data_IF_559092040480
#
_entry.id   IF_559092040480
#
_cell.length_a   1.000
_cell.length_b   1.000
_cell.length_c   1.000
_cell.angle_alpha   90.00
_cell.angle_beta   90.00
_cell.angle_gamma   90.00
#
_symmetry.space_group_name_H-M   'P 1'
#
loop_
_entity.id
_entity.type
_entity.pdbx_description
1 polymer ?
#
# COMPACT_ATOMS: atom_id res chain seq x y z
N UNK A 1 -10.85 26.03 -4.11
CA UNK A 1 -10.18 24.82 -4.24
C UNK A 1 -9.04 24.93 -3.47
N UNK A 2 -8.89 23.81 -2.60
CA UNK A 2 -7.27 23.57 -1.67
C UNK A 2 -6.75 23.03 -3.28
N UNK A 3 -5.26 23.48 -2.92
CA UNK A 3 -3.76 23.17 -3.77
C UNK A 3 -3.85 22.02 -3.33
N UNK A 4 -3.74 20.64 -4.09
CA UNK A 4 -2.96 19.28 -3.96
C UNK A 4 -1.83 18.81 -2.91
N UNK A 5 -0.76 19.97 -2.95
CA UNK A 5 0.00 20.26 -2.05
C UNK A 5 -0.03 20.41 -0.34
N UNK A 6 -1.42 21.25 -0.36
CA UNK A 6 -1.30 21.44 1.25
C UNK A 6 -2.58 19.80 1.41
N UNK A 7 -3.07 19.45 0.53
CA UNK A 7 -3.69 17.97 1.13
C UNK A 7 -2.77 16.98 1.51
N UNK A 8 -1.96 17.15 0.39
CA UNK A 8 -0.76 15.81 0.38
C UNK A 8 -0.17 16.32 1.98
N UNK A 9 0.20 17.50 2.27
CA UNK A 9 1.18 18.12 3.84
C UNK A 9 -0.01 17.56 4.96
N UNK A 10 -0.89 18.09 5.07
CA UNK A 10 -1.97 17.67 6.20
C UNK A 10 -2.25 15.64 6.19
N UNK A 11 -2.21 15.13 5.21
CA UNK A 11 -2.56 13.61 5.30
C UNK A 11 -1.13 13.24 5.33
N UNK A 12 -0.19 13.74 5.08
CA UNK A 12 1.84 13.34 5.26
C UNK A 12 1.55 13.78 7.09
N UNK A 13 1.65 14.40 7.95
CA UNK A 13 1.31 15.29 9.22
C UNK A 13 0.28 14.32 9.59
N UNK A 14 -0.89 14.09 9.53
CA UNK A 14 -1.62 13.20 9.87
C UNK A 14 -0.97 11.60 10.08
N UNK A 15 -0.30 11.37 9.13
CA UNK A 15 0.63 9.83 9.35
C UNK A 15 1.75 9.84 10.18
N UNK A 16 2.10 10.65 9.74
CA UNK A 16 3.36 10.90 10.84
C UNK A 16 2.96 11.24 12.84
N UNK A 17 1.84 11.94 12.79
CA UNK A 17 1.27 11.40 14.24
C UNK A 17 0.61 10.43 14.44
N UNK A 18 0.05 9.64 13.81
CA UNK A 18 -0.33 8.22 13.82
C UNK A 18 0.99 7.46 14.11
N UNK A 19 2.21 7.71 13.57
CA UNK A 19 3.22 6.89 13.46
C UNK A 19 3.91 6.20 14.84
N UNK A 20 3.85 8.28 15.28
CA UNK A 20 5.08 8.66 16.94
C UNK A 20 3.57 8.17 17.95
N UNK A 21 2.56 7.99 17.65
CA UNK A 21 1.48 7.23 18.49
C UNK A 21 1.48 5.91 18.93
N UNK A 22 2.48 4.91 17.72
CA UNK A 22 2.44 3.76 17.32
C UNK A 22 3.65 3.18 18.39
N UNK A 23 4.88 4.12 18.25
CA UNK A 23 6.12 4.07 18.10
C UNK A 23 6.68 2.50 18.77
N UNK A 24 5.59 2.10 20.14
CA UNK A 24 6.30 0.89 21.08
C UNK A 24 5.59 -0.34 19.47
N UNK A 25 5.09 -0.06 18.62
CA UNK A 25 4.10 -1.19 18.02
C UNK A 25 4.98 -1.34 16.50
N UNK A 26 6.36 -2.02 16.05
CA UNK A 26 6.69 -2.13 15.06
C UNK A 26 5.67 -2.74 13.55
N UNK A 27 4.79 -3.48 13.94
CA UNK A 27 3.83 -4.30 13.18
C UNK A 27 2.93 -2.56 12.80
N UNK A 28 2.58 -1.83 13.28
CA UNK A 28 1.58 -0.89 13.51
C UNK A 28 2.06 0.39 12.72
N UNK A 29 3.36 0.48 13.06
CA UNK A 29 4.08 1.50 12.28
C UNK A 29 4.90 1.21 11.27
N UNK A 30 4.43 -0.33 10.42
CA UNK A 30 4.73 -0.89 9.22
C UNK A 30 3.60 -0.50 8.77
N UNK A 31 2.11 -1.06 8.74
CA UNK A 31 1.37 -1.11 7.98
C UNK A 31 1.03 0.41 8.09
N UNK A 32 1.01 1.29 8.82
CA UNK A 32 0.56 2.30 9.32
C UNK A 32 1.42 3.38 7.90
N UNK A 33 2.61 2.89 8.00
CA UNK A 33 3.83 3.43 6.83
C UNK A 33 3.07 3.43 5.03
N UNK A 34 2.95 2.03 5.19
CA UNK A 34 2.05 1.08 3.60
C UNK A 34 1.02 1.97 3.34
N UNK A 35 0.14 2.24 4.78
CA UNK A 35 -1.15 2.67 4.11
C UNK A 35 -0.90 4.55 4.04
N UNK A 36 -0.06 5.00 4.99
CA UNK A 36 0.29 6.85 4.28
C UNK A 36 0.91 6.48 2.81
N UNK A 37 1.55 5.46 2.18
CA UNK A 37 2.34 6.00 1.47
C UNK A 37 0.93 5.70 -0.19
N UNK A 38 0.46 4.95 0.36
CA UNK A 38 -1.01 4.61 -0.29
C UNK A 38 -1.63 5.70 -0.74
N UNK A 39 -1.70 6.31 0.45
CA UNK A 39 -2.94 7.80 0.26
C UNK A 39 -2.03 9.12 0.01
N UNK A 40 -0.63 9.06 0.12
CA UNK A 40 -0.24 10.37 -0.50
C UNK A 40 0.24 9.54 -2.34
N UNK A 41 0.30 8.88 -2.88
CA UNK A 41 0.15 8.43 -3.69
C UNK A 41 -1.43 8.91 -4.52
N UNK A 42 -2.43 8.39 -3.85
CA UNK A 42 -3.48 8.56 -4.38
C UNK A 42 -4.02 10.35 -4.49
N UNK A 43 -3.30 11.02 -3.64
CA UNK A 43 -3.41 12.69 -3.51
C UNK A 43 -2.55 13.33 -4.63
N UNK A 44 -1.28 12.34 -4.81
CA UNK A 44 -0.80 13.32 -5.90
C UNK A 44 -0.96 12.50 -7.78
N UNK A 45 -1.96 12.39 -7.19
CA UNK A 45 -2.33 11.85 -8.73
C UNK A 45 -1.62 10.32 -9.53
N UNK A 46 -1.08 9.58 -8.54
CA UNK A 46 -0.03 8.23 -8.77
C UNK A 46 -0.89 7.21 -8.04
N UNK A 47 -2.38 7.37 -7.67
CA UNK A 47 -2.49 6.41 -7.14
C UNK A 47 -2.73 4.48 -7.88
N UNK A 48 -2.44 3.72 -6.97
CA UNK A 48 -2.35 2.37 -7.10
C UNK A 48 -3.90 1.38 -7.71
N UNK A 49 -3.78 0.89 -9.19
CA UNK A 49 -4.97 0.94 -9.63
C UNK A 49 -5.40 -0.75 -9.30
N UNK A 50 -6.34 -0.63 -7.94
CA UNK A 50 -6.80 -1.87 -7.06
C UNK A 50 -7.91 -2.62 -7.58
N UNK A 51 -8.65 -1.70 -7.88
CA UNK A 51 -9.78 -2.18 -8.25
C UNK A 51 -10.27 -2.89 -9.76
N UNK A 52 -9.42 -2.99 -10.67
CA UNK A 52 -9.48 -3.29 -12.05
C UNK A 52 -8.59 -4.40 -12.51
N UNK A 53 -8.59 -5.49 -12.85
CA UNK A 53 -7.05 -5.73 -13.43
C UNK A 53 -7.37 -5.09 -15.26
N UNK A 54 -5.94 -4.88 -14.96
CA UNK A 54 -4.94 -4.00 -15.84
C UNK A 54 -5.05 -4.71 -17.55
N UNK A 55 -5.21 -5.85 -17.50
CA UNK A 55 -5.06 -6.61 -19.13
C UNK A 55 -6.76 -6.84 -18.84
N UNK A 56 -7.81 -7.61 -18.23
CA UNK A 56 -9.15 -7.84 -18.64
C UNK A 56 -10.08 -6.85 -18.49
N UNK A 57 -10.09 -5.81 -18.13
CA UNK A 57 -10.73 -4.70 -17.66
C UNK A 57 -12.00 -5.32 -16.50
N UNK A 58 -12.00 -6.23 -16.14
CA UNK A 58 -12.72 -7.32 -14.83
C UNK A 58 -12.37 -6.79 -13.60
N UNK A 59 -13.25 -6.62 -13.02
CA UNK A 59 -12.95 -6.53 -11.43
C UNK A 59 -11.99 -7.48 -10.79
N UNK A 60 -11.11 -7.00 -9.73
CA UNK A 60 -10.19 -7.42 -9.14
C UNK A 60 -10.86 -7.51 -8.10
N UNK A 61 -11.86 -8.87 -7.38
CA UNK A 61 -12.44 -9.51 -6.36
C UNK A 61 -11.19 -10.67 -5.70
N UNK A 62 -10.43 -10.76 -4.88
CA UNK A 62 -9.71 -11.45 -4.47
C UNK A 62 -10.58 -12.69 -3.90
N UNK A 63 -10.40 -14.33 -4.96
CA UNK A 63 -11.55 -15.14 -3.95
C UNK A 63 -10.82 -15.49 -2.57
N UNK A 64 -10.74 -15.00 -1.46
CA UNK A 64 -10.29 -15.65 -0.11
C UNK A 64 -10.93 -17.03 0.03
N UNK A 65 -9.54 -17.79 0.61
CA UNK A 65 -9.78 -19.56 0.18
C UNK A 65 -8.83 -20.24 -0.61
N UNK A 66 -9.37 -19.26 -2.17
CA UNK A 66 -8.31 -20.00 -3.44
C UNK A 66 -6.76 -19.75 -3.19
N UNK A 67 -6.29 -20.86 -2.33
CA UNK A 67 -4.25 -20.85 -2.18
C UNK A 67 -3.85 -20.58 -3.55
N UNK A 68 -4.06 -21.01 -4.48
CA UNK A 68 -3.49 -21.09 -5.96
C UNK A 68 -3.54 -19.55 -6.71
N UNK A 69 -4.83 -18.75 -6.14
CA UNK A 69 -5.43 -18.10 -7.14
C UNK A 69 -3.79 -16.53 -6.91
N UNK A 70 -3.42 -16.01 -8.07
CA UNK A 70 -2.60 -15.66 -7.82
C UNK A 70 -2.86 -13.87 -8.89
N UNK A 71 -2.80 -12.58 -8.41
CA UNK A 71 -2.65 -11.22 -8.61
C UNK A 71 -1.16 -10.90 -9.31
N UNK A 72 -0.65 -10.24 -10.18
CA UNK A 72 0.61 -9.83 -10.70
C UNK A 72 0.73 -8.51 -10.34
N UNK A 73 1.28 -7.98 -10.20
CA UNK A 73 1.91 -6.73 -10.60
C UNK A 73 2.74 -6.61 -11.47
N UNK A 74 2.33 -5.90 -12.48
CA UNK A 74 3.06 -4.75 -13.61
C UNK A 74 2.97 -3.91 -13.12
N UNK A 75 4.63 -3.18 -13.13
CA UNK A 75 4.62 -2.23 -12.80
C UNK A 75 4.34 -0.82 -13.41
N UNK A 76 4.25 -1.18 -14.85
CA UNK A 76 3.63 0.39 -15.47
C UNK A 76 2.13 0.14 -16.10
N UNK A 77 1.43 -1.24 -15.77
CA UNK A 77 0.21 -0.74 -15.81
C UNK A 77 -0.63 -0.91 -14.67
N UNK A 78 -0.26 -2.18 -13.73
CA UNK A 78 -1.46 -1.87 -12.90
C UNK A 78 -1.01 -3.59 -12.45
N UNK A 79 -2.42 -3.78 -11.98
CA UNK A 79 -2.66 -5.39 -11.02
C UNK A 79 -3.31 -6.44 -12.51
N UNK A 80 -2.91 -7.41 -12.52
CA UNK A 80 -3.79 -8.53 -13.43
C UNK A 80 -3.82 -9.97 -13.01
N UNK A 81 -5.47 -10.22 -13.01
CA UNK A 81 -5.02 -11.76 -12.50
C UNK A 81 -4.72 -12.64 -13.13
N UNK A 82 -3.95 -13.54 -12.25
CA UNK A 82 -2.84 -14.89 -13.10
C UNK A 82 -1.92 -14.62 -12.62
N UNK A 83 -0.76 -15.38 -13.09
CA UNK A 83 1.05 -14.97 -13.35
C UNK A 83 0.81 -14.49 -14.20
N UNK A 84 1.73 -13.55 -14.70
CA UNK A 84 1.49 -12.95 -15.43
C UNK A 84 3.19 -12.85 -16.12
N UNK A 85 3.89 -12.92 -17.16
CA UNK A 85 4.86 -12.73 -17.83
C UNK A 85 5.51 -11.49 -17.43
N UNK A 86 6.65 -10.60 -16.53
CA UNK A 86 6.95 -9.44 -16.47
C UNK A 86 6.36 -9.01 -14.75
N UNK A 87 5.67 -10.12 -14.37
CA UNK A 87 5.58 -9.46 -12.85
C UNK A 87 6.41 -9.46 -12.10
N UNK A 88 6.82 -8.12 -11.19
CA UNK A 88 7.38 -8.06 -10.16
C UNK A 88 7.26 -8.15 -9.43
N UNK A 89 6.02 -8.38 -8.85
CA UNK A 89 5.68 -9.32 -7.19
C UNK A 89 4.25 -10.12 -7.95
N UNK A 90 3.80 -11.03 -7.44
CA UNK A 90 2.55 -11.81 -7.08
C UNK A 90 2.09 -11.97 -6.06
N UNK A 91 0.79 -11.38 -5.36
CA UNK A 91 -0.33 -11.41 -4.47
C UNK A 91 -0.85 -12.65 -4.33
N UNK A 92 -0.98 -13.16 -3.34
CA UNK A 92 -2.12 -13.92 -2.92
C UNK A 92 -3.50 -13.01 -2.39
N UNK A 93 -4.87 -14.12 -2.49
CA UNK A 93 -5.91 -13.15 -2.03
C UNK A 93 -5.84 -12.41 -0.87
N UNK A 94 -5.58 -12.57 0.26
CA UNK A 94 -5.32 -12.36 1.08
C UNK A 94 -4.39 -11.12 1.05
N UNK A 95 -3.05 -11.12 0.22
CA UNK A 95 -2.54 -9.65 0.33
C UNK A 95 -3.12 -8.95 -0.31
N UNK A 96 -3.72 -9.00 -1.83
CA UNK A 96 -4.41 -8.09 -2.44
C UNK A 96 -5.51 -7.27 -1.47
N UNK A 97 -6.32 -8.15 -0.74
CA UNK A 97 -7.69 -8.09 -0.02
C UNK A 97 -7.23 -7.17 0.97
N UNK A 98 -6.08 -6.90 1.48
CA UNK A 98 -5.46 -6.24 2.69
C UNK A 98 -5.02 -4.99 1.91
N UNK A 99 -4.45 -5.08 0.84
CA UNK A 99 -3.82 -3.48 0.00
C UNK A 99 -4.99 -3.10 -0.43
N UNK A 100 -6.27 -3.69 -0.81
CA UNK A 100 -7.55 -2.50 -1.64
C UNK A 100 -8.25 -2.14 0.07
N UNK A 101 -7.95 -2.43 1.35
CA UNK A 101 -8.53 -2.12 2.62
C UNK A 101 -7.56 -1.09 3.16
N UNK A 102 -6.53 -0.96 2.70
CA UNK A 102 -5.99 0.54 2.37
C UNK A 102 -6.56 1.60 2.02
N UNK A 103 -6.94 2.13 1.13
CA UNK A 103 -7.41 2.90 1.03
C UNK A 103 -8.65 3.69 1.15
N UNK A 104 -8.99 2.71 2.59
CA UNK A 104 -10.05 3.25 4.00
C UNK A 104 -8.92 4.17 4.94
N UNK A 105 -9.47 4.90 5.47
CA UNK A 105 -9.13 5.73 6.59
C UNK A 105 -8.62 4.89 7.54
N UNK A 106 -9.34 3.89 8.10
CA UNK A 106 -8.76 3.05 9.28
C UNK A 106 -7.68 1.80 9.06
N UNK A 107 -6.77 1.58 9.60
CA UNK A 107 -5.91 0.45 9.41
C UNK A 107 -6.97 -1.33 9.52
N UNK A 108 -7.00 -2.19 8.93
CA UNK A 108 -7.56 -3.45 8.76
C UNK A 108 -7.46 -4.33 10.12
N UNK A 109 -8.39 -4.23 11.07
CA UNK A 109 -8.32 -4.61 12.30
C UNK A 109 -9.46 -6.07 12.58
N UNK A 110 -8.66 -7.27 13.13
CA UNK A 110 -9.42 -8.03 13.62
C UNK A 110 -10.22 -7.80 14.57
N UNK A 111 -11.37 -8.80 14.82
CA UNK A 111 -12.48 -8.34 15.34
C UNK A 111 -12.17 -8.00 17.17
N UNK A 112 -10.72 -8.81 17.51
CA UNK A 112 -10.38 -8.71 18.89
C UNK A 112 -9.50 -7.45 18.64
N UNK A 113 -9.10 -6.49 17.59
CA UNK A 113 -8.59 -4.90 17.80
C UNK A 113 -6.60 -5.22 17.03
N UNK A 114 -6.61 -6.51 17.02
CA UNK A 114 -5.39 -6.44 16.58
C UNK A 114 -5.64 -6.60 15.17
N UNK A 115 -4.41 -5.86 14.50
CA UNK A 115 -3.96 -5.69 13.50
C UNK A 115 -4.06 -6.92 12.38
N UNK A 116 -4.58 -6.85 10.95
CA UNK A 116 -5.04 -8.16 10.15
C UNK A 116 -3.49 -8.17 9.77
N UNK A 117 -3.40 -9.53 9.34
CA UNK A 117 -1.68 -10.31 8.28
C UNK A 117 -0.86 -10.12 9.48
N UNK A 118 0.10 -11.44 9.10
CA UNK A 118 1.34 -11.41 10.02
C UNK A 118 2.44 -9.96 9.50
N UNK A 119 3.40 -9.97 10.42
CA UNK A 119 4.60 -8.76 9.67
C UNK A 119 5.04 -9.13 8.31
N UNK A 120 4.92 -10.49 8.17
CA UNK A 120 5.74 -10.90 6.71
C UNK A 120 4.76 -10.50 5.50
N UNK A 121 3.16 -10.20 5.64
CA UNK A 121 2.74 -9.98 4.70
C UNK A 121 2.41 -8.10 4.27
N UNK A 122 2.70 -7.31 5.83
CA UNK A 122 2.92 -6.21 5.25
C UNK A 122 4.38 -5.33 4.91
N UNK A 123 5.32 -6.19 5.07
CA UNK A 123 6.66 -6.24 4.30
C UNK A 123 6.41 -6.51 2.86
N UNK A 124 5.71 -7.34 2.71
CA UNK A 124 5.29 -8.00 0.84
C UNK A 124 4.36 -6.22 0.59
N UNK A 125 3.04 -5.69 0.71
CA UNK A 125 2.71 -4.78 0.78
C UNK A 125 3.87 -3.25 0.70
N UNK A 126 4.54 -3.03 1.55
CA UNK A 126 5.33 -2.13 1.08
C UNK A 126 6.20 -2.28 0.17
N UNK A 127 7.02 -3.59 -0.49
CA UNK A 127 7.05 -3.68 -1.77
C UNK A 127 6.65 -3.53 -2.74
N UNK A 128 5.18 -3.60 -2.53
CA UNK A 128 4.69 -3.54 -3.76
C UNK A 128 4.33 -2.15 -3.43
N UNK A 129 4.18 -1.24 -3.09
CA UNK A 129 3.88 0.39 -3.05
C UNK A 129 5.63 0.91 -3.33
N UNK A 130 6.51 0.74 -3.02
CA UNK A 130 8.04 0.74 -3.60
C UNK A 130 8.11 0.93 -5.04
N UNK A 131 7.84 -0.02 -5.69
CA UNK A 131 8.28 -1.19 -6.96
C UNK A 131 7.25 -0.13 -7.41
N UNK A 132 5.95 0.19 -7.16
CA UNK A 132 4.85 1.13 -7.95
C UNK A 132 5.48 2.58 -8.28
N UNK A 133 5.81 3.14 -6.86
CA UNK A 133 6.78 4.87 -6.55
C UNK A 133 7.85 4.57 -7.28
N UNK A 134 8.53 3.70 -7.47
CA UNK A 134 9.99 3.90 -8.62
C UNK A 134 9.54 4.28 -9.82
N UNK A 135 8.38 3.14 -10.32
CA UNK A 135 8.02 3.03 -11.99
C UNK A 135 7.38 4.67 -11.91
N UNK A 136 6.48 5.20 -11.24
CA UNK A 136 5.57 6.56 -11.59
C UNK A 136 6.16 7.50 -10.98
N UNK A 137 7.16 7.81 -10.39
CA UNK A 137 7.83 9.07 -10.02
C UNK A 137 8.96 9.17 -10.44
N UNK A 138 9.18 9.66 -10.91
CA UNK A 138 10.85 9.71 -11.77
C UNK A 138 11.72 10.23 -10.46
N UNK A 139 10.85 10.48 -9.55
CA UNK A 139 11.85 11.38 -8.59
C UNK A 139 10.99 10.55 -6.73
N UNK A 140 11.81 10.27 -6.29
CA UNK A 140 10.98 9.85 -5.03
C UNK A 140 10.57 10.87 -4.29
N UNK A 141 9.67 11.55 -4.03
CA UNK A 141 9.14 12.05 -2.89
C UNK A 141 9.59 12.28 -2.54
N UNK A 142 9.89 13.66 -1.47
CA UNK A 142 10.77 13.90 -0.59
C UNK A 142 9.34 13.40 0.85
N UNK A 143 8.30 13.35 0.60
CA UNK A 143 7.08 12.87 1.74
C UNK A 143 7.94 11.46 1.73
N UNK A 144 7.61 10.73 0.96
CA UNK A 144 8.34 8.80 0.55
C UNK A 144 9.52 8.68 1.15
N UNK A 145 10.37 9.57 1.51
CA UNK A 145 11.76 9.84 1.32
C UNK A 145 11.78 10.09 3.33
N UNK A 146 10.94 10.68 3.27
CA UNK A 146 10.74 11.11 4.84
C UNK A 146 10.27 10.02 5.83
N UNK A 147 9.04 9.47 5.16
CA UNK A 147 8.29 8.67 5.86
C UNK A 147 9.39 7.22 6.03
N UNK A 148 9.95 6.77 4.88
CA UNK A 148 10.82 5.38 4.87
C UNK A 148 11.94 6.43 6.32
N UNK A 149 12.56 7.22 6.18
CA UNK A 149 13.58 7.38 7.14
C UNK A 149 13.22 7.26 8.62
N UNK A 150 11.73 8.14 8.50
CA UNK A 150 11.31 8.20 9.90
C UNK A 150 10.90 6.37 10.39
N UNK A 151 10.89 5.77 9.91
CA UNK A 151 10.40 4.15 9.97
C UNK A 151 11.99 3.43 10.43
N UNK A 152 12.50 3.95 9.53
CA UNK A 152 14.13 3.14 9.83
C UNK A 152 15.28 3.56 11.16
N UNK A 153 14.56 5.21 11.52
CA UNK A 153 15.03 6.17 12.45
C UNK A 153 14.47 5.11 13.96
N UNK A 154 12.98 4.51 13.89
CA UNK A 154 12.11 4.01 15.16
C UNK A 154 12.20 2.60 15.10
N UNK A 155 13.22 1.86 14.19
CA UNK A 155 13.45 0.31 13.94
C UNK A 155 14.58 0.26 15.40
#
# INVERSE_FOLDING_TARGET
AQDPVDGLLDTMQLHLERLEEHRADPELVLAGTVQACIHLLTLGGYGLPLQTCCITGNPLDPPLGQWDWRCSLLPQDGFAIDEQPGAAIQLNPSELALLQRLTRAELPRRRDGALMGPPAVWRRLLRVVEIWSRTHLNRPSKALAMLRETLLAGA
#
